data_IF_759929005699
#
_entry.id   IF_759929005699
#
_cell.length_a   1.000
_cell.length_b   1.000
_cell.length_c   1.000
_cell.angle_alpha   90.00
_cell.angle_beta   90.00
_cell.angle_gamma   90.00
#
_symmetry.space_group_name_H-M   'P 1'
#
loop_
_entity.id
_entity.type
_entity.pdbx_description
1 polymer ?
#
# COMPACT_ATOMS: atom_id res chain seq x y z
N UNK A 1 1.33 -1.60 -24.92
CA UNK A 1 0.50 -1.90 -23.26
C UNK A 1 1.61 -0.95 -22.78
N UNK A 2 3.22 -1.03 -22.05
CA UNK A 2 3.56 -0.78 -20.72
C UNK A 2 3.52 1.08 -20.94
N UNK A 3 3.62 1.78 -22.58
CA UNK A 3 3.48 2.98 -22.12
C UNK A 3 2.66 3.74 -22.15
N UNK A 4 1.64 3.02 -22.25
CA UNK A 4 0.24 3.55 -21.80
C UNK A 4 -0.34 3.74 -20.26
N UNK A 5 0.34 2.61 -19.61
CA UNK A 5 0.04 2.64 -18.24
C UNK A 5 0.83 3.67 -17.57
N UNK A 6 2.26 3.72 -17.88
CA UNK A 6 3.11 4.90 -17.24
C UNK A 6 2.51 6.28 -17.63
N UNK A 7 1.99 6.09 -18.33
CA UNK A 7 1.08 8.15 -18.73
C UNK A 7 -0.29 8.13 -17.84
N UNK A 8 -0.68 6.43 -17.91
CA UNK A 8 -1.51 6.87 -16.81
C UNK A 8 -1.58 6.74 -15.37
N UNK A 9 -0.31 6.24 -14.75
CA UNK A 9 0.54 6.45 -13.34
C UNK A 9 0.71 8.08 -13.13
N UNK A 10 1.14 8.77 -13.82
CA UNK A 10 1.62 10.29 -13.92
C UNK A 10 0.09 10.86 -13.66
N UNK A 11 -1.05 10.38 -13.83
CA UNK A 11 -2.26 10.95 -13.85
C UNK A 11 -3.37 10.67 -12.99
N UNK A 12 -3.02 9.84 -11.80
CA UNK A 12 -3.29 9.41 -10.84
C UNK A 12 -2.85 9.79 -9.43
N UNK A 13 -3.81 11.00 -8.70
CA UNK A 13 -3.38 12.27 -7.86
C UNK A 13 -3.72 11.51 -6.83
N UNK A 14 -4.64 11.00 -6.30
CA UNK A 14 -5.12 10.73 -5.25
C UNK A 14 -5.32 9.12 -4.99
N UNK A 15 -5.31 8.87 -3.17
CA UNK A 15 -5.65 7.53 -3.05
C UNK A 15 -7.30 6.67 -3.51
N UNK A 16 -7.82 7.89 -3.62
CA UNK A 16 -9.50 7.61 -4.09
C UNK A 16 -9.05 6.87 -5.59
N UNK A 17 -8.51 7.69 -6.52
CA UNK A 17 -8.37 7.22 -7.41
C UNK A 17 -7.49 6.00 -8.02
N UNK A 18 -7.14 5.84 -7.13
CA UNK A 18 -5.74 4.40 -6.87
C UNK A 18 -7.11 2.98 -6.30
N UNK A 19 -7.99 3.55 -5.33
CA UNK A 19 -8.63 2.63 -4.50
C UNK A 19 -9.80 2.45 -6.12
N UNK A 20 -10.28 3.25 -6.59
CA UNK A 20 -11.48 3.02 -7.65
C UNK A 20 -10.67 2.24 -9.00
N UNK A 21 -9.84 2.67 -9.57
CA UNK A 21 -8.93 2.07 -10.55
C UNK A 21 -8.90 0.45 -10.06
N UNK A 22 -8.15 -0.04 -8.97
CA UNK A 22 -8.23 -0.95 -8.26
C UNK A 22 -9.58 -2.20 -8.57
N UNK A 23 -10.42 -1.53 -7.88
CA UNK A 23 -12.05 -2.09 -8.19
C UNK A 23 -12.62 -2.13 -8.96
N UNK A 24 -11.89 -1.41 -10.38
CA UNK A 24 -12.55 -1.40 -11.21
C UNK A 24 -11.93 -2.55 -12.06
N UNK A 25 -10.80 -2.70 -11.90
CA UNK A 25 -9.75 -3.70 -12.81
C UNK A 25 -10.08 -5.53 -12.40
N UNK A 26 -10.14 -5.38 -10.66
CA UNK A 26 -10.17 -6.52 -10.38
C UNK A 26 -11.04 -6.75 -9.12
N UNK A 27 -12.30 -7.47 -9.28
CA UNK A 27 -13.34 -7.85 -8.29
C UNK A 27 -13.19 -8.98 -7.07
N UNK A 28 -11.50 -9.47 -7.01
CA UNK A 28 -11.33 -10.76 -6.58
C UNK A 28 -10.67 -10.66 -4.97
N UNK A 29 -10.15 -9.44 -4.98
CA UNK A 29 -9.56 -8.82 -4.26
C UNK A 29 -10.48 -8.68 -2.92
N UNK A 30 -10.35 -9.53 -1.78
CA UNK A 30 -12.20 -10.00 -0.74
C UNK A 30 -12.03 -8.99 -0.41
N UNK A 31 -11.29 -8.00 0.07
CA UNK A 31 -12.14 -6.52 0.90
C UNK A 31 -12.00 -5.14 0.19
N UNK A 32 -10.91 -4.99 -0.50
CA UNK A 32 -11.03 -4.30 -1.93
C UNK A 32 -12.20 -3.84 -2.90
N UNK A 33 -13.20 -4.91 -2.95
CA UNK A 33 -14.01 -5.38 -4.13
C UNK A 33 -15.60 -5.28 -2.72
N UNK A 34 -15.49 -5.11 -1.62
CA UNK A 34 -16.38 -5.15 -0.82
C UNK A 34 -17.49 -3.21 -1.26
N UNK A 35 -18.58 -3.81 -0.90
CA UNK A 35 -19.14 -1.96 -1.01
C UNK A 35 -18.61 -1.11 -0.03
N UNK A 36 -18.58 0.17 -0.20
CA UNK A 36 -17.56 0.76 1.01
C UNK A 36 -18.09 1.18 2.17
N UNK A 37 -19.33 0.73 2.37
CA UNK A 37 -19.42 0.74 3.47
C UNK A 37 -19.15 -0.29 4.50
N UNK A 38 -19.08 -1.74 3.86
CA UNK A 38 -18.15 -2.80 4.18
C UNK A 38 -16.95 -2.89 4.27
N UNK A 39 -16.31 -2.37 3.20
CA UNK A 39 -15.25 -2.15 3.50
C UNK A 39 -14.56 -1.37 4.52
N UNK A 40 -15.51 -0.05 5.17
CA UNK A 40 -15.06 0.91 6.22
C UNK A 40 -15.38 0.05 7.44
N UNK A 41 -16.11 -0.88 7.15
CA UNK A 41 -17.02 -1.39 8.64
C UNK A 41 -15.45 -2.28 8.99
N UNK A 42 -14.82 -3.34 7.99
CA UNK A 42 -13.81 -4.29 8.11
C UNK A 42 -12.76 -3.91 8.21
N UNK A 43 -12.06 -2.35 7.98
CA UNK A 43 -11.34 -1.81 8.02
C UNK A 43 -11.20 -1.16 9.61
N UNK A 44 -12.25 -0.98 10.20
CA UNK A 44 -12.61 -0.33 11.75
C UNK A 44 -12.77 -1.72 12.14
N UNK A 45 -12.77 -2.48 12.61
CA UNK A 45 -12.81 -4.25 12.92
C UNK A 45 -11.14 -4.48 13.30
N UNK A 46 -10.46 -4.01 11.86
CA UNK A 46 -9.02 -4.61 11.87
C UNK A 46 -7.43 -3.53 12.64
N UNK A 47 -8.42 -2.52 13.16
CA UNK A 47 -7.77 -1.39 13.37
C UNK A 47 -6.56 -1.82 14.59
N UNK A 48 -5.30 -1.40 13.50
CA UNK A 48 -4.02 -1.83 14.90
C UNK A 48 -4.28 -3.90 15.00
N UNK A 49 -4.50 -4.34 14.14
CA UNK A 49 -4.60 -5.52 14.18
C UNK A 49 -3.43 -5.71 12.97
N UNK A 50 -2.44 -6.11 13.38
CA UNK A 50 -0.82 -6.12 12.81
C UNK A 50 -0.97 -7.35 11.79
N UNK A 51 -1.37 -8.55 11.92
CA UNK A 51 -0.97 -9.87 11.34
C UNK A 51 -2.37 -9.85 9.93
N UNK A 52 -3.25 -9.44 10.41
CA UNK A 52 -4.42 -8.70 9.61
C UNK A 52 -4.14 -7.85 8.27
N UNK A 53 -3.24 -6.71 8.83
CA UNK A 53 -2.68 -6.14 7.96
C UNK A 53 -1.69 -6.24 6.65
N UNK A 54 -0.79 -6.83 7.79
CA UNK A 54 0.14 -7.99 6.89
C UNK A 54 -0.34 -8.92 5.96
N UNK A 55 -1.26 -9.66 6.02
CA UNK A 55 -2.03 -10.40 5.37
C UNK A 55 -2.56 -9.80 3.66
N UNK A 56 -3.33 -8.17 4.28
CA UNK A 56 -3.63 -7.35 3.21
C UNK A 56 -3.01 -7.26 2.27
N UNK A 57 -1.56 -6.93 2.86
CA UNK A 57 -0.57 -6.30 2.18
C UNK A 57 0.28 -7.20 1.39
N UNK A 58 0.26 -8.81 1.85
CA UNK A 58 1.00 -9.94 0.94
C UNK A 58 -0.05 -10.16 -0.20
N UNK A 59 -1.33 -10.60 0.17
CA UNK A 59 -2.25 -10.44 -1.26
C UNK A 59 -2.13 -9.98 -2.26
N UNK A 60 -2.34 -8.18 -1.82
CA UNK A 60 -1.57 -7.16 -2.93
C UNK A 60 -0.78 -7.12 -3.44
N UNK A 61 0.60 -7.60 -2.72
CA UNK A 61 2.05 -7.98 -3.63
C UNK A 61 1.93 -9.41 -4.54
N UNK A 62 1.27 -10.28 -3.69
CA UNK A 62 0.71 -11.70 -5.32
C UNK A 62 0.74 -11.22 -6.27
N UNK A 63 -0.35 -10.09 -6.17
CA UNK A 63 -0.98 -9.44 -7.33
C UNK A 63 -0.03 -8.97 -8.21
N UNK A 64 0.29 -7.86 -7.49
CA UNK A 64 1.72 -6.91 -7.98
C UNK A 64 2.34 -7.89 -9.04
N UNK A 65 3.19 -8.94 -8.66
CA UNK A 65 3.71 -9.82 -8.89
C UNK A 65 3.08 -10.57 -10.43
N UNK A 66 1.84 -10.89 -9.82
CA UNK A 66 1.67 -11.49 -11.09
C UNK A 66 0.55 -10.62 -12.10
N UNK A 67 0.32 -9.66 -12.20
CA UNK A 67 -0.23 -8.69 -12.86
C UNK A 67 0.71 -7.54 -13.40
N UNK A 68 1.77 -7.21 -12.99
CA UNK A 68 2.54 -6.07 -13.72
C UNK A 68 2.11 -4.86 -13.19
N UNK A 69 1.13 -4.96 -12.56
CA UNK A 69 0.20 -3.21 -11.82
C UNK A 69 1.43 -2.43 -11.69
N UNK A 70 0.95 -1.18 -12.07
CA UNK A 70 2.15 -0.13 -11.94
C UNK A 70 1.90 0.74 -10.58
N UNK A 71 1.08 0.63 -9.93
CA UNK A 71 0.36 1.35 -8.60
C UNK A 71 1.14 0.12 -7.67
N UNK A 72 1.69 0.69 -6.43
CA UNK A 72 2.21 -0.20 -5.17
C UNK A 72 1.13 -0.53 -4.61
N UNK A 73 1.22 -2.48 -3.48
CA UNK A 73 -0.03 -2.41 -3.36
C UNK A 73 -0.75 -1.10 -2.00
N UNK A 74 -1.76 -1.61 -1.84
CA UNK A 74 -2.65 -0.87 -0.76
C UNK A 74 -2.23 -0.93 0.64
N UNK A 75 -2.39 -0.24 1.84
CA UNK A 75 -2.46 -0.21 3.14
C UNK A 75 -1.14 -0.57 3.59
N UNK A 76 0.05 -0.32 3.04
CA UNK A 76 1.73 -0.44 3.56
C UNK A 76 1.30 0.47 5.01
N UNK A 77 1.31 1.65 4.86
CA UNK A 77 1.72 2.56 5.31
C UNK A 77 0.48 2.21 7.25
N UNK A 78 -0.26 1.35 7.22
CA UNK A 78 -0.89 0.74 8.32
C UNK A 78 -0.16 0.32 9.21
N UNK A 79 0.77 -0.76 8.27
CA UNK A 79 1.71 -1.43 8.98
C UNK A 79 2.53 -0.67 9.88
N UNK A 80 3.37 0.29 9.01
CA UNK A 80 4.10 1.35 9.23
C UNK A 80 3.54 1.66 10.84
N UNK A 81 2.52 2.32 10.62
CA UNK A 81 1.46 3.14 11.93
C UNK A 81 1.61 2.10 13.43
N UNK A 82 1.42 0.76 12.80
CA UNK A 82 1.28 -0.04 14.02
C UNK A 82 2.55 -0.21 14.84
N UNK A 83 3.30 -0.50 13.91
CA UNK A 83 4.74 -0.93 14.65
C UNK A 83 5.20 0.42 15.13
N UNK A 84 5.10 1.45 14.94
CA UNK A 84 5.62 3.23 15.45
C UNK A 84 4.71 2.54 16.79
N UNK A 85 3.49 2.53 16.37
CA UNK A 85 2.73 2.83 17.98
C UNK A 85 2.83 1.60 19.33
N UNK A 86 3.40 -0.18 18.39
CA UNK A 86 3.88 -0.60 19.25
C UNK A 86 5.32 -0.65 19.90
N UNK A 87 6.01 0.39 19.13
CA UNK A 87 7.20 0.98 19.76
C UNK A 87 8.21 -0.45 19.55
N UNK A 88 7.81 -0.96 17.80
CA UNK A 88 8.76 -1.92 17.60
C UNK A 88 9.39 -1.21 16.14
N UNK A 89 10.19 -0.53 16.77
CA UNK A 89 10.84 0.73 15.82
C UNK A 89 12.05 -0.20 15.46
N UNK A 90 12.91 -0.93 14.96
CA UNK A 90 13.56 -1.64 14.41
C UNK A 90 13.16 -3.04 13.59
N UNK A 91 11.75 -3.40 13.80
CA UNK A 91 10.67 -4.29 12.77
C UNK A 91 10.14 -2.84 11.57
N UNK A 92 9.14 -1.83 12.31
CA UNK A 92 9.22 -0.40 11.69
C UNK A 92 10.52 -0.27 10.32
N UNK A 93 12.02 -0.17 10.86
CA UNK A 93 13.02 0.05 9.94
C UNK A 93 12.79 -0.88 9.04
N UNK A 94 13.11 -2.27 8.90
CA UNK A 94 13.12 -3.44 8.54
C UNK A 94 12.18 -3.11 7.19
N UNK A 95 11.09 -3.00 7.87
CA UNK A 95 9.79 -3.04 6.53
C UNK A 95 9.75 -1.38 6.25
N UNK A 96 10.22 -0.63 6.45
CA UNK A 96 9.93 0.31 5.65
C UNK A 96 11.15 0.10 4.71
N UNK A 97 12.68 -0.35 4.81
CA UNK A 97 13.80 -0.26 4.08
C UNK A 97 13.01 -1.03 3.01
N UNK A 98 12.48 -2.48 3.45
CA UNK A 98 12.08 -3.34 2.26
C UNK A 98 11.09 -2.82 1.05
N UNK A 99 10.00 -2.42 1.65
CA UNK A 99 9.02 -1.19 1.42
C UNK A 99 10.04 -0.88 0.29
N UNK A 100 11.06 0.75 0.04
CA UNK A 100 11.14 1.66 -0.11
C UNK A 100 12.05 1.20 -1.38
N UNK A 101 12.75 -0.01 -1.07
CA UNK A 101 13.94 -1.12 -1.96
C UNK A 101 12.92 -0.95 -3.26
N UNK A 102 11.37 -1.60 -2.82
CA UNK A 102 10.70 -2.21 -4.18
C UNK A 102 9.89 -0.86 -5.16
N UNK A 103 9.41 0.23 -3.63
CA UNK A 103 8.31 0.90 -4.29
C UNK A 103 8.52 2.42 -3.80
N UNK A 104 9.86 2.52 -3.25
CA UNK A 104 10.41 3.96 -3.45
C UNK A 104 10.37 5.42 -4.07
N UNK A 105 10.57 4.67 -5.22
CA UNK A 105 11.01 5.44 -6.73
C UNK A 105 9.08 5.47 -7.48
N UNK A 106 8.03 4.72 -7.07
CA UNK A 106 7.11 5.10 -7.09
C UNK A 106 6.14 6.10 -7.30
N UNK A 107 5.66 6.83 -8.28
CA UNK A 107 5.02 7.99 -8.45
C UNK A 107 3.71 7.83 -7.80
N UNK A 108 3.70 9.26 -6.73
CA UNK A 108 1.90 8.70 -6.02
C UNK A 108 1.72 9.53 -4.62
N UNK A 109 1.25 10.20 -4.06
CA UNK A 109 1.20 11.12 -2.39
C UNK A 109 1.35 10.17 -1.58
N UNK A 110 0.37 9.21 -1.79
CA UNK A 110 0.28 8.05 -0.29
C UNK A 110 1.82 7.10 -0.59
N UNK A 111 2.46 7.14 -1.40
CA UNK A 111 3.77 6.41 -1.57
C UNK A 111 4.81 7.26 -1.01
N UNK A 112 4.72 8.23 -0.79
CA UNK A 112 5.78 9.69 -1.11
C UNK A 112 5.93 9.74 1.22
N UNK A 113 4.83 9.32 1.45
CA UNK A 113 4.81 9.29 3.11
C UNK A 113 5.40 7.97 3.47
N UNK A 114 5.65 7.18 2.83
CA UNK A 114 6.22 5.69 3.47
C UNK A 114 7.62 6.34 3.22
N UNK A 115 8.23 6.59 1.93
CA UNK A 115 9.68 7.30 2.05
C UNK A 115 9.84 8.41 2.62
N UNK A 116 9.16 9.34 3.09
CA UNK A 116 9.31 10.40 3.64
C UNK A 116 9.09 9.71 5.52
N UNK A 117 8.78 8.84 5.90
CA UNK A 117 8.93 8.29 7.26
C UNK A 117 10.22 7.26 7.50
N UNK A 118 10.26 6.65 6.43
CA UNK A 118 11.59 5.72 6.20
C UNK A 118 13.11 6.88 5.75
N UNK A 119 12.66 8.22 5.28
CA UNK A 119 13.51 9.24 5.62
C UNK A 119 14.04 9.57 7.25
N UNK A 120 12.96 9.95 8.01
CA UNK A 120 12.78 10.49 9.78
C UNK A 120 13.51 9.26 10.36
N UNK A 121 13.60 7.93 9.71
CA UNK A 121 14.00 6.54 10.62
C UNK A 121 15.28 6.36 10.13
N UNK A 122 15.89 7.21 9.09
CA UNK A 122 17.70 7.11 8.88
C UNK A 122 17.84 6.00 8.04
N UNK A 123 16.72 5.84 6.57
CA UNK A 123 16.54 4.73 5.97
C UNK A 123 16.63 5.84 4.33
N UNK A 124 17.59 5.08 3.74
CA UNK A 124 17.74 5.78 1.99
C UNK A 124 16.86 5.05 1.31
N UNK A 125 16.20 6.19 0.77
CA UNK A 125 15.14 5.44 -0.14
C UNK A 125 15.45 6.10 -1.41
#
# INVERSE_FOLDING_TARGET
MIQKAIAMADEINTAKEIGDFIKAERPDLSILNQPEAEFRAELRAIDNDLPRQIEIVHEALDHWFATGLIVPPYYAWRIAIILSKAKRDDEERAFLAAWCRHFGRVVGGTFAKLAERARKRGITV
#
